data_IF_024491813088
#
_entry.id   IF_024491813088
#
_cell.length_a   1.000
_cell.length_b   1.000
_cell.length_c   1.000
_cell.angle_alpha   90.00
_cell.angle_beta   90.00
_cell.angle_gamma   90.00
#
_symmetry.space_group_name_H-M   'P 1'
#
loop_
_entity.id
_entity.type
_entity.pdbx_description
1 polymer ?
#
# COMPACT_ATOMS: atom_id res chain seq x y z
N UNK A 1 28.18 2.84 6.05
CA UNK A 1 26.82 3.43 5.94
C UNK A 1 26.01 2.53 6.81
N UNK A 2 25.97 3.15 8.17
CA UNK A 2 24.77 1.89 8.99
C UNK A 2 23.36 2.05 8.53
N UNK A 3 23.27 0.75 8.12
CA UNK A 3 21.58 1.13 7.79
C UNK A 3 20.52 0.88 9.01
N UNK A 4 19.34 1.88 8.30
CA UNK A 4 18.41 2.19 10.07
C UNK A 4 17.77 1.24 9.93
N UNK A 5 17.90 1.03 11.48
CA UNK A 5 16.81 -0.16 11.85
C UNK A 5 15.38 0.13 11.76
N UNK A 6 14.63 -0.55 11.25
CA UNK A 6 13.23 -0.04 11.07
C UNK A 6 12.63 -1.00 12.26
N UNK A 7 11.44 0.04 13.05
CA UNK A 7 10.34 -0.71 14.00
C UNK A 7 10.15 -1.88 13.51
N UNK A 8 9.50 -3.09 14.20
CA UNK A 8 9.07 -4.59 13.89
C UNK A 8 7.74 -4.33 13.02
N UNK A 9 7.04 -3.17 13.20
CA UNK A 9 6.04 -2.94 12.65
C UNK A 9 5.67 -1.52 11.19
N UNK A 10 6.43 -1.06 11.21
CA UNK A 10 6.87 0.17 10.05
C UNK A 10 5.79 -0.30 9.29
N UNK A 11 5.55 -1.09 8.48
CA UNK A 11 5.03 -1.72 7.27
C UNK A 11 3.72 -1.25 7.33
N UNK A 12 2.89 -1.83 8.56
CA UNK A 12 1.66 -1.84 8.97
C UNK A 12 1.34 -0.48 9.71
N UNK A 13 2.32 0.33 9.96
CA UNK A 13 1.84 1.92 10.11
C UNK A 13 1.46 2.57 8.87
N UNK A 14 2.77 2.49 8.38
CA UNK A 14 2.72 3.21 6.87
C UNK A 14 1.00 2.99 6.08
N UNK A 15 1.22 1.45 6.03
CA UNK A 15 0.14 1.00 5.30
C UNK A 15 -1.38 1.92 5.81
N UNK A 16 -1.59 1.81 7.57
CA UNK A 16 -2.93 2.08 7.77
C UNK A 16 -2.84 4.03 7.11
N UNK A 17 -1.69 4.69 7.73
CA UNK A 17 -1.60 5.88 7.38
C UNK A 17 -1.75 6.23 5.97
N UNK A 18 -1.55 5.37 4.83
CA UNK A 18 -1.48 5.07 3.34
C UNK A 18 -2.94 5.29 2.83
N UNK A 19 -4.15 4.27 4.06
CA UNK A 19 -5.28 4.11 3.80
C UNK A 19 -6.40 5.08 4.36
N UNK A 20 -5.75 5.41 5.38
CA UNK A 20 -6.26 6.91 5.58
C UNK A 20 -6.45 7.92 5.04
N UNK A 21 -5.12 8.42 4.02
CA UNK A 21 -4.89 9.55 3.13
C UNK A 21 -5.77 9.07 2.13
N UNK A 22 -5.77 7.95 1.64
CA UNK A 22 -7.11 7.58 0.36
C UNK A 22 -8.05 7.86 0.70
N UNK A 23 -8.83 7.32 1.71
CA UNK A 23 -10.37 7.73 2.36
C UNK A 23 -10.50 9.42 2.43
N UNK A 24 -9.42 10.14 2.93
CA UNK A 24 -9.72 11.25 2.64
C UNK A 24 -9.88 12.33 1.47
N UNK A 25 -9.04 11.84 0.72
CA UNK A 25 -8.85 12.19 -0.38
C UNK A 25 -9.38 12.25 -1.87
N UNK A 26 -10.15 10.67 -1.98
CA UNK A 26 -10.97 10.02 -2.69
C UNK A 26 -12.46 9.67 -1.98
N UNK A 27 -12.39 10.21 -0.90
CA UNK A 27 -13.78 9.67 -0.16
C UNK A 27 -14.58 9.61 -0.72
N UNK A 28 -15.16 10.49 -1.78
CA UNK A 28 -16.66 10.57 -2.34
C UNK A 28 -16.52 9.46 -3.64
N UNK A 29 -15.40 9.47 -3.99
CA UNK A 29 -15.23 8.10 -5.09
C UNK A 29 -14.93 6.57 -4.48
N UNK A 30 -15.00 6.44 -3.32
CA UNK A 30 -14.98 4.92 -3.10
C UNK A 30 -16.50 4.37 -2.84
N UNK A 31 -16.33 3.11 -3.69
CA UNK A 31 -17.34 2.32 -3.60
C UNK A 31 -17.94 1.89 -2.29
N UNK A 32 -19.09 1.37 -2.33
CA UNK A 32 -19.17 0.53 -1.05
C UNK A 32 -18.03 -0.27 -0.28
N UNK A 33 -17.73 -1.44 -1.23
CA UNK A 33 -17.05 -2.46 -1.39
C UNK A 33 -15.98 -2.31 -0.99
N UNK A 34 -14.85 -0.95 -1.03
CA UNK A 34 -13.94 -0.29 -0.34
C UNK A 34 -14.58 0.08 0.89
N UNK A 35 -15.33 0.77 1.15
CA UNK A 35 -15.48 1.15 2.70
C UNK A 35 -15.95 -0.23 3.30
N UNK A 36 -16.47 -1.13 2.79
CA UNK A 36 -16.43 -2.47 3.47
C UNK A 36 -15.23 -2.89 3.72
N UNK A 37 -14.45 -3.13 2.89
CA UNK A 37 -12.79 -3.79 2.88
C UNK A 37 -12.06 -2.58 4.13
N UNK A 38 -12.16 -1.62 4.40
CA UNK A 38 -11.60 -0.99 4.72
C UNK A 38 -12.20 -1.11 6.52
N UNK A 39 -13.72 -1.41 7.00
CA UNK A 39 -14.01 -1.82 8.08
C UNK A 39 -13.52 -2.87 8.28
N UNK A 40 -13.10 -3.85 7.60
CA UNK A 40 -12.94 -5.37 7.39
C UNK A 40 -12.08 -5.35 8.37
N UNK A 41 -10.95 -4.62 7.39
CA UNK A 41 -9.29 -4.54 7.73
C UNK A 41 -9.56 -3.44 9.31
N UNK A 42 -9.95 -2.75 9.54
CA UNK A 42 -9.95 -2.30 10.96
C UNK A 42 -10.34 -2.85 11.98
N UNK A 43 -11.15 -3.76 11.16
CA UNK A 43 -11.96 -5.16 12.57
C UNK A 43 -11.12 -6.41 12.85
N UNK A 44 -10.37 -6.23 12.23
CA UNK A 44 -8.97 -7.63 12.63
C UNK A 44 -8.25 -7.42 13.41
N UNK A 45 -7.78 -8.52 13.92
CA UNK A 45 -5.97 -8.07 15.23
C UNK A 45 -4.95 -7.58 14.73
N UNK A 46 -4.18 -7.36 15.30
CA UNK A 46 -3.27 -6.70 15.19
C UNK A 46 -2.19 -7.70 14.20
N UNK A 47 -2.18 -8.94 14.88
CA UNK A 47 -1.55 -9.84 13.95
C UNK A 47 -2.30 -10.18 13.17
N UNK A 48 -3.22 -10.15 12.43
CA UNK A 48 -3.83 -10.66 11.80
C UNK A 48 -3.80 -9.71 9.91
N UNK A 49 -4.23 -8.43 10.97
CA UNK A 49 -3.29 -7.01 10.18
C UNK A 49 -2.32 -7.40 9.55
N UNK A 50 -1.31 -7.14 10.54
CA UNK A 50 0.32 -7.58 9.90
C UNK A 50 0.15 -8.45 9.02
N UNK A 51 -0.36 -10.05 9.35
CA UNK A 51 0.01 -11.13 8.12
C UNK A 51 -0.57 -10.74 6.34
N UNK A 52 -1.58 -10.13 6.81
CA UNK A 52 -2.67 -9.36 5.64
C UNK A 52 -1.59 -8.64 4.95
N UNK A 53 -1.22 -7.41 5.67
CA UNK A 53 -0.17 -6.82 5.16
C UNK A 53 1.25 -7.46 4.47
N UNK A 54 1.77 -8.30 4.98
CA UNK A 54 2.63 -9.06 4.70
C UNK A 54 2.52 -10.11 3.49
N UNK A 55 1.39 -10.64 3.20
CA UNK A 55 0.37 -11.29 1.81
C UNK A 55 0.80 -10.10 0.53
N UNK A 56 0.08 -9.19 0.97
CA UNK A 56 -0.36 -7.82 0.03
C UNK A 56 1.11 -7.57 -0.37
N UNK A 57 2.01 -7.16 0.51
CA UNK A 57 3.56 -6.42 0.13
C UNK A 57 4.82 -7.50 -0.44
N UNK A 58 3.86 -8.98 -0.21
CA UNK A 58 4.84 -10.01 -1.37
C UNK A 58 4.50 -9.81 -2.45
N UNK A 59 5.62 -9.18 -3.29
CA UNK A 59 6.15 -9.38 -5.04
C UNK A 59 4.54 -9.05 -5.62
N UNK A 60 4.39 -8.06 -6.22
CA UNK A 60 4.11 -7.46 -7.37
C UNK A 60 2.77 -8.34 -8.15
N UNK A 61 1.92 -9.41 -7.58
CA UNK A 61 0.88 -9.79 -8.67
C UNK A 61 -0.23 -8.94 -8.67
N UNK A 62 -0.64 -7.90 -7.68
CA UNK A 62 -1.58 -7.59 -8.11
C UNK A 62 -1.78 -5.71 -8.79
N UNK A 63 0.05 -5.51 -9.18
CA UNK A 63 0.59 -3.82 -9.60
C UNK A 63 0.52 -4.16 -11.02
N UNK A 64 0.53 -5.14 -12.14
CA UNK A 64 0.69 -5.57 -12.98
C UNK A 64 -0.20 -4.91 -13.44
N UNK A 65 -0.65 -3.39 -13.78
CA UNK A 65 -1.21 -2.71 -14.30
C UNK A 65 0.07 -2.04 -15.58
N UNK A 66 0.29 -2.36 -16.72
CA UNK A 66 1.31 -1.92 -18.18
C UNK A 66 1.69 -1.02 -17.54
N UNK A 67 3.18 -1.94 -17.31
CA UNK A 67 4.50 -0.84 -17.61
C UNK A 67 4.47 -0.23 -19.48
N UNK A 68 3.44 1.26 -19.02
CA UNK A 68 3.49 2.20 -20.05
C UNK A 68 5.05 2.59 -20.29
N UNK A 69 5.69 2.68 -20.93
CA UNK A 69 7.20 2.75 -20.92
C UNK A 69 7.85 4.08 -20.68
N UNK A 70 8.68 3.94 -19.35
CA UNK A 70 9.81 5.20 -19.71
C UNK A 70 10.75 5.08 -21.22
N UNK A 71 10.36 5.43 -21.95
CA UNK A 71 11.48 6.06 -23.07
C UNK A 71 12.33 6.89 -22.93
N UNK A 72 13.69 6.52 -21.71
CA UNK A 72 14.35 7.21 -21.36
C UNK A 72 15.31 8.32 -22.87
N UNK A 73 14.86 9.44 -22.74
CA UNK A 73 15.31 10.68 -23.77
C UNK A 73 16.78 10.77 -23.87
N UNK A 74 17.77 9.39 -23.69
CA UNK A 74 18.99 9.90 -23.94
C UNK A 74 19.46 10.30 -24.91
N UNK A 75 19.63 11.39 -25.11
CA UNK A 75 20.42 12.63 -25.96
C UNK A 75 21.72 12.43 -26.25
N UNK A 76 22.39 12.09 -27.34
CA UNK A 76 23.86 11.88 -27.01
C UNK A 76 24.31 13.34 -27.63
N UNK A 77 25.48 13.85 -26.83
CA UNK A 77 26.33 14.97 -27.78
C UNK A 77 27.38 13.54 -27.88
#
# INVERSE_FOLDING_TARGET
MTRPVLPTYYYRDHFVEMLQFAERTYGEILTEKHRAFVACFRGLSHDAQCLLIRMVNRRGAIFNREARGRRAIASPK
#
